data_IF_020531120765
#
_entry.id   IF_020531120765
#
_cell.length_a   1.000
_cell.length_b   1.000
_cell.length_c   1.000
_cell.angle_alpha   90.00
_cell.angle_beta   90.00
_cell.angle_gamma   90.00
#
_symmetry.space_group_name_H-M   'P 1'
#
loop_
_entity.id
_entity.type
_entity.pdbx_description
1 polymer ?
#
# COMPACT_ATOMS: atom_id res chain seq x y z
N UNK A 1 -23.89 -13.11 12.81
CA UNK A 1 -22.73 -13.97 13.64
C UNK A 1 -22.13 -12.92 13.44
N UNK A 2 -21.17 -12.46 14.57
CA UNK A 2 -19.58 -11.96 14.62
C UNK A 2 -18.87 -12.35 13.62
N UNK A 3 -18.24 -11.73 13.00
CA UNK A 3 -17.38 -12.24 12.40
C UNK A 3 -16.12 -12.10 12.57
N UNK A 4 -15.86 -11.70 13.99
CA UNK A 4 -14.40 -11.18 14.34
C UNK A 4 -13.82 -12.55 14.71
N UNK A 5 -12.45 -12.46 14.43
CA UNK A 5 -11.74 -14.16 14.41
C UNK A 5 -11.64 -14.03 16.02
N UNK A 6 -11.13 -13.14 17.42
CA UNK A 6 -11.38 -13.04 18.16
C UNK A 6 -12.71 -13.50 19.21
N UNK A 7 -13.65 -13.46 18.41
CA UNK A 7 -15.13 -13.64 19.21
C UNK A 7 -14.89 -14.96 19.69
N UNK A 8 -14.93 -14.96 20.93
CA UNK A 8 -15.34 -16.28 21.79
C UNK A 8 -16.98 -16.92 21.73
N UNK A 9 -17.41 -18.06 22.28
CA UNK A 9 -18.48 -18.44 22.41
C UNK A 9 -19.00 -17.58 23.56
N UNK A 10 -20.39 -17.39 23.60
CA UNK A 10 -20.60 -16.64 24.84
C UNK A 10 -20.62 -15.52 24.99
N UNK A 11 -19.36 -14.87 24.44
CA UNK A 11 -19.10 -13.45 24.51
C UNK A 11 -19.56 -12.58 23.87
N UNK A 12 -20.88 -11.42 24.01
CA UNK A 12 -21.42 -10.53 22.99
C UNK A 12 -20.46 -9.48 23.28
N UNK A 13 -20.33 -9.00 21.82
CA UNK A 13 -19.33 -7.84 21.57
C UNK A 13 -19.88 -6.65 21.57
N UNK A 14 -19.87 -6.02 21.97
CA UNK A 14 -20.30 -4.24 22.14
C UNK A 14 -20.34 -3.40 20.90
N UNK A 15 -21.30 -3.16 19.90
CA UNK A 15 -20.93 -2.55 18.95
C UNK A 15 -20.56 -1.52 18.85
N UNK A 16 -20.55 -0.30 19.39
CA UNK A 16 -19.96 0.84 20.02
C UNK A 16 -18.57 0.84 20.48
N UNK A 17 -18.13 -0.14 20.72
CA UNK A 17 -16.76 -0.40 21.43
C UNK A 17 -15.86 -0.99 20.11
N UNK A 18 -16.70 -1.82 19.46
CA UNK A 18 -15.78 -2.18 18.03
C UNK A 18 -15.82 -1.07 17.40
N UNK A 19 -16.71 -0.54 17.20
CA UNK A 19 -17.19 1.11 16.21
C UNK A 19 -15.58 1.93 16.65
N UNK A 20 -15.95 2.05 17.96
CA UNK A 20 -14.35 2.74 18.33
C UNK A 20 -12.76 2.17 18.33
N UNK A 21 -13.14 0.80 18.49
CA UNK A 21 -11.39 0.52 18.20
C UNK A 21 -11.28 0.55 17.15
N UNK A 22 -11.90 0.27 15.47
CA UNK A 22 -12.05 -0.24 14.30
C UNK A 22 -11.76 0.93 14.05
N UNK A 23 -12.48 2.76 14.35
CA UNK A 23 -12.08 3.48 14.08
C UNK A 23 -12.31 3.97 12.72
N UNK A 24 -11.73 4.55 11.87
CA UNK A 24 -11.76 4.76 10.05
C UNK A 24 -11.16 3.76 9.93
N UNK A 25 -10.47 2.74 10.26
CA UNK A 25 -9.80 1.48 9.99
C UNK A 25 -10.35 1.08 8.45
N UNK A 26 -11.48 0.41 8.86
CA UNK A 26 -12.34 0.00 7.62
C UNK A 26 -12.80 0.89 6.30
N UNK A 27 -12.68 2.24 6.80
CA UNK A 27 -12.73 3.15 5.33
C UNK A 27 -11.55 3.27 4.74
N UNK A 28 -10.55 3.33 5.91
CA UNK A 28 -8.91 4.20 5.00
C UNK A 28 -8.43 2.52 4.36
N UNK A 29 -8.82 1.19 5.13
CA UNK A 29 -8.09 -0.41 4.39
C UNK A 29 -8.57 -0.51 2.62
N UNK A 30 -9.77 0.40 2.63
CA UNK A 30 -10.38 -0.33 0.93
C UNK A 30 -9.17 0.59 0.01
N UNK A 31 -8.64 1.66 0.82
CA UNK A 31 -7.54 1.38 -0.06
C UNK A 31 -6.34 0.66 -0.15
N UNK A 32 -6.21 0.12 0.47
CA UNK A 32 -4.94 -1.02 1.30
C UNK A 32 -5.26 -2.61 0.65
N UNK A 33 -6.38 -3.10 0.77
CA UNK A 33 -7.19 -4.28 0.36
C UNK A 33 -6.06 -5.16 -0.30
N UNK A 34 -6.12 -4.46 -1.54
CA UNK A 34 -5.70 -5.75 -2.60
C UNK A 34 -4.19 -5.49 -2.42
N UNK A 35 -3.36 -4.27 -1.99
CA UNK A 35 -2.03 -4.50 -2.04
C UNK A 35 -1.67 -5.41 -0.74
N UNK A 36 -2.48 -6.19 0.73
CA UNK A 36 -2.34 -6.86 1.13
C UNK A 36 -2.78 -8.33 0.77
N UNK A 37 -3.70 -8.50 -0.67
CA UNK A 37 -4.11 -9.76 -1.07
C UNK A 37 -2.74 -10.15 -2.03
N UNK A 38 -1.92 -9.26 -2.52
CA UNK A 38 -1.03 -9.36 -3.05
C UNK A 38 0.17 -10.06 -1.99
N UNK A 39 0.44 -8.91 -0.84
CA UNK A 39 1.34 -9.74 -0.16
C UNK A 39 0.96 -10.78 0.78
N UNK A 40 -0.43 -11.32 0.94
CA UNK A 40 -0.50 -12.19 1.08
C UNK A 40 -0.42 -13.89 0.48
N UNK A 41 -0.55 -13.14 -0.79
CA UNK A 41 -0.11 -14.34 -1.84
C UNK A 41 1.36 -14.64 -1.46
N UNK A 42 2.34 -13.98 -1.89
CA UNK A 42 3.72 -13.79 -1.82
C UNK A 42 4.04 -14.52 -0.61
N UNK A 43 3.27 -14.17 0.80
CA UNK A 43 3.22 -15.13 1.84
C UNK A 43 2.97 -16.38 1.91
N UNK A 44 1.77 -16.82 1.43
CA UNK A 44 1.38 -18.32 0.99
C UNK A 44 2.44 -19.54 0.41
N UNK A 45 3.17 -18.50 -0.48
CA UNK A 45 4.13 -19.26 -1.53
C UNK A 45 5.43 -19.30 -0.31
N UNK A 46 5.42 -18.42 0.26
CA UNK A 46 6.43 -18.79 1.60
C UNK A 46 6.03 -19.79 2.49
N UNK A 47 4.94 -19.81 2.61
CA UNK A 47 4.55 -21.14 4.00
C UNK A 47 4.55 -22.46 3.07
N UNK A 48 4.39 -22.30 1.96
CA UNK A 48 4.29 -23.73 0.76
C UNK A 48 6.10 -24.50 1.23
N UNK A 49 6.82 -23.01 0.48
CA UNK A 49 8.44 -23.67 0.56
C UNK A 49 8.72 -24.00 1.90
N UNK A 50 7.90 -23.61 3.10
CA UNK A 50 8.58 -24.08 4.51
C UNK A 50 7.71 -25.31 4.66
N UNK A 51 6.66 -25.83 3.80
CA UNK A 51 6.21 -26.97 4.14
C UNK A 51 4.74 -26.43 5.74
N UNK A 52 4.78 -25.69 5.28
CA UNK A 52 3.17 -25.38 6.33
C UNK A 52 2.01 -25.33 5.48
N UNK A 53 2.32 -25.12 4.14
CA UNK A 53 0.94 -25.11 3.02
C UNK A 53 1.43 -26.61 1.86
N UNK A 54 0.66 -27.38 1.57
CA UNK A 54 0.67 -27.98 0.33
C UNK A 54 0.27 -27.54 -1.12
N UNK A 55 0.86 -28.45 -1.75
CA UNK A 55 0.08 -27.26 -3.29
C UNK A 55 -0.70 -27.17 -3.55
N UNK A 56 -2.03 -28.09 -2.92
CA UNK A 56 -2.94 -28.19 -3.21
C UNK A 56 -3.92 -26.78 -2.36
N UNK A 57 -3.32 -26.34 -1.25
CA UNK A 57 -3.32 -25.58 -0.41
C UNK A 57 -3.16 -24.08 -0.64
N UNK A 58 -1.83 -24.18 -1.30
CA UNK A 58 -1.61 -23.12 -1.93
C UNK A 58 -2.52 -22.48 -3.32
N UNK A 59 -2.63 -23.25 -4.26
CA UNK A 59 -3.66 -23.62 -4.86
C UNK A 59 -4.80 -22.66 -4.99
N UNK A 60 -5.65 -23.71 -3.42
CA UNK A 60 -6.73 -22.86 -2.99
C UNK A 60 -6.94 -21.59 -2.91
N UNK A 61 -5.79 -21.47 -1.92
CA UNK A 61 -5.70 -19.97 -1.16
C UNK A 61 -5.40 -18.92 -2.33
N UNK A 62 -4.31 -19.24 -3.25
CA UNK A 62 -4.20 -18.08 -4.49
C UNK A 62 -5.27 -17.88 -5.23
N UNK A 63 -5.84 -18.66 -5.22
CA UNK A 63 -7.65 -18.83 -6.20
C UNK A 63 -8.38 -17.99 -5.35
N UNK A 64 -8.68 -18.26 -4.24
CA UNK A 64 -9.62 -17.33 -3.57
C UNK A 64 -9.39 -15.79 -3.56
N UNK A 65 -8.22 -15.27 -2.97
CA UNK A 65 -7.22 -14.15 -2.91
C UNK A 65 -7.58 -13.45 -4.70
N UNK A 66 -7.45 -14.43 -5.85
CA UNK A 66 -7.41 -13.95 -6.82
C UNK A 66 -9.32 -13.77 -7.37
N UNK A 67 -9.99 -14.25 -6.71
CA UNK A 67 -11.31 -13.85 -6.82
C UNK A 67 -11.82 -12.88 -5.99
N UNK A 68 -11.38 -12.63 -4.87
CA UNK A 68 -11.50 -11.53 -3.76
C UNK A 68 -10.82 -10.38 -4.47
N UNK A 69 -9.95 -10.47 -5.08
CA UNK A 69 -9.09 -9.07 -5.80
C UNK A 69 -10.26 -8.74 -7.00
N UNK A 70 -10.53 -9.64 -7.28
CA UNK A 70 -12.12 -9.37 -8.30
C UNK A 70 -13.20 -9.13 -8.31
N UNK A 71 -13.54 -9.53 -6.99
CA UNK A 71 -15.06 -9.24 -6.54
C UNK A 71 -14.63 -7.52 -5.81
N UNK A 72 -13.27 -7.23 -5.07
CA UNK A 72 -13.27 -5.70 -4.51
C UNK A 72 -13.24 -5.20 -5.72
N UNK A 73 -12.42 -4.87 -6.91
CA UNK A 73 -12.29 -4.43 -8.53
C UNK A 73 -14.18 -3.59 -8.82
N UNK A 74 -14.67 -5.21 -8.80
CA UNK A 74 -16.38 -5.26 -9.52
C UNK A 74 -16.91 -4.68 -8.50
N UNK A 75 -16.87 -4.21 -7.07
CA UNK A 75 -17.62 -3.89 -6.36
C UNK A 75 -18.74 -4.93 -5.64
N UNK A 76 -18.70 -6.03 -5.44
CA UNK A 76 -19.08 -7.07 -5.13
C UNK A 76 -18.69 -7.37 -4.07
N UNK A 77 -17.59 -6.79 -3.61
CA UNK A 77 -16.98 -6.91 -2.04
C UNK A 77 -16.78 -5.30 -1.41
N UNK A 78 -16.81 -5.60 -0.75
CA UNK A 78 -17.14 -3.98 -0.24
C UNK A 78 -16.45 -4.19 1.73
N UNK A 79 -15.26 -4.24 2.03
CA UNK A 79 -15.12 -3.93 3.12
C UNK A 79 -16.09 -2.91 3.81
N UNK A 80 -16.53 -3.46 5.35
CA UNK A 80 -17.52 -2.77 6.41
C UNK A 80 -17.68 -2.86 7.37
N UNK A 81 -18.13 -2.48 8.26
CA UNK A 81 -18.02 -2.69 9.88
C UNK A 81 -17.99 -4.25 10.06
N UNK A 82 -18.26 -4.97 9.75
CA UNK A 82 -18.44 -6.18 9.91
C UNK A 82 -17.04 -6.82 9.91
N UNK A 83 -16.20 -6.32 9.63
CA UNK A 83 -14.99 -6.37 10.01
C UNK A 83 -14.15 -5.44 10.92
N UNK A 84 -13.16 -5.82 11.29
CA UNK A 84 -11.91 -5.32 12.01
C UNK A 84 -10.89 -3.98 11.18
N UNK A 85 -10.55 -4.74 10.33
CA UNK A 85 -9.64 -4.28 9.24
C UNK A 85 -9.70 -5.11 7.87
N UNK A 86 -8.92 -4.89 6.97
CA UNK A 86 -8.65 -5.56 5.61
C UNK A 86 -8.20 -6.95 5.66
N UNK A 87 -7.26 -7.01 7.13
CA UNK A 87 -6.63 -8.29 7.29
C UNK A 87 -7.68 -9.23 7.89
N UNK A 88 -8.34 -9.04 8.56
CA UNK A 88 -9.45 -10.04 9.16
C UNK A 88 -10.70 -10.43 8.26
N UNK A 89 -10.68 -8.82 7.23
CA UNK A 89 -11.89 -9.32 5.95
C UNK A 89 -11.04 -10.84 5.13
N UNK A 90 -9.64 -10.71 4.84
CA UNK A 90 -9.32 -11.26 3.75
C UNK A 90 -9.00 -12.84 4.07
N UNK A 91 -8.89 -12.41 5.52
CA UNK A 91 -8.95 -14.36 6.32
C UNK A 91 -10.18 -15.18 6.53
N UNK A 92 -11.32 -13.71 6.98
CA UNK A 92 -12.47 -14.29 6.81
C UNK A 92 -13.50 -15.10 6.17
N UNK A 93 -12.81 -14.24 4.91
CA UNK A 93 -12.87 -14.64 3.38
C UNK A 93 -12.54 -16.37 2.83
N UNK A 94 -11.29 -16.19 3.02
CA UNK A 94 -10.35 -17.55 3.08
C UNK A 94 -11.03 -18.79 3.88
N UNK A 95 -11.45 -18.45 5.34
CA UNK A 95 -12.00 -19.15 5.80
C UNK A 95 -13.22 -19.80 5.08
N UNK A 96 -14.34 -18.97 5.02
CA UNK A 96 -15.82 -18.89 4.16
C UNK A 96 -15.56 -19.88 3.65
N UNK A 97 -14.41 -19.79 2.47
CA UNK A 97 -14.53 -20.40 0.92
C UNK A 97 -13.72 -21.80 1.11
N UNK A 98 -12.52 -21.94 1.87
CA UNK A 98 -11.83 -22.68 1.81
C UNK A 98 -11.67 -23.60 3.87
N UNK A 99 -12.42 -23.20 4.54
CA UNK A 99 -12.61 -23.95 5.66
C UNK A 99 -10.88 -23.66 6.35
N UNK A 100 -10.56 -24.66 7.31
CA UNK A 100 -9.36 -24.22 8.13
C UNK A 100 -7.91 -24.44 7.45
N UNK A 101 -7.95 -24.35 5.82
CA UNK A 101 -6.90 -24.21 5.05
C UNK A 101 -6.67 -22.35 5.53
N UNK A 102 -7.62 -22.20 5.21
CA UNK A 102 -7.70 -20.32 5.05
C UNK A 102 -7.14 -19.95 6.73
N UNK A 103 -7.07 -20.58 7.50
CA UNK A 103 -6.35 -19.93 9.02
C UNK A 103 -5.46 -20.12 8.88
N UNK A 104 -4.80 -21.02 7.83
CA UNK A 104 -3.23 -20.87 7.49
C UNK A 104 -2.51 -20.07 7.50
N UNK A 105 -2.96 -19.32 6.54
CA UNK A 105 -2.91 -17.73 5.84
C UNK A 105 -1.88 -16.58 6.92
N UNK A 106 -2.27 -16.83 8.08
CA UNK A 106 -2.03 -16.18 9.17
C UNK A 106 -0.78 -16.81 9.78
N UNK A 107 -0.50 -17.83 9.62
CA UNK A 107 1.10 -18.63 10.11
C UNK A 107 2.16 -17.14 9.83
N UNK A 108 3.08 -17.31 11.22
CA UNK A 108 4.24 -16.21 11.40
C UNK A 108 3.86 -14.91 10.83
N UNK A 109 2.38 -14.37 10.91
CA UNK A 109 2.22 -13.11 10.67
C UNK A 109 1.42 -11.99 11.77
N UNK A 110 2.30 -10.98 11.60
CA UNK A 110 1.22 -10.00 12.67
C UNK A 110 0.92 -8.95 11.60
N UNK A 111 -0.16 -8.09 12.30
CA UNK A 111 -0.31 -6.65 12.21
C UNK A 111 0.18 -5.85 11.57
N UNK A 112 0.95 -5.98 12.48
CA UNK A 112 2.15 -5.12 11.88
C UNK A 112 2.97 -4.67 10.84
N UNK A 113 3.50 -6.10 10.11
CA UNK A 113 4.11 -6.15 9.38
C UNK A 113 3.25 -6.28 8.18
N UNK A 114 1.75 -6.90 7.99
CA UNK A 114 0.83 -7.11 7.38
C UNK A 114 0.68 -5.48 6.55
N UNK A 115 -0.09 -4.39 7.87
CA UNK A 115 -0.11 -3.22 7.41
C UNK A 115 0.91 -2.37 6.70
N UNK A 116 2.37 -2.36 7.27
CA UNK A 116 3.53 -2.08 6.66
C UNK A 116 3.72 -2.33 5.15
N UNK A 117 3.66 -3.52 5.22
CA UNK A 117 3.85 -4.50 3.78
C UNK A 117 2.24 -3.63 2.75
N UNK A 118 1.49 -3.69 2.99
CA UNK A 118 0.68 -3.53 2.03
C UNK A 118 0.85 -1.97 2.08
N UNK A 119 0.80 -1.02 2.80
CA UNK A 119 0.97 0.68 2.85
C UNK A 119 2.29 0.91 1.67
N UNK A 120 3.27 0.11 1.58
CA UNK A 120 4.97 0.23 1.25
C UNK A 120 4.33 -0.23 -0.45
N UNK A 121 3.60 -1.29 -0.35
CA UNK A 121 3.09 -1.39 -1.73
C UNK A 121 2.20 -0.20 -2.25
N UNK A 122 0.97 0.07 -1.62
CA UNK A 122 0.15 1.62 -2.06
C UNK A 122 1.29 2.94 -2.25
N UNK A 123 2.23 2.96 -1.76
CA UNK A 123 3.06 3.92 -1.59
C UNK A 123 3.87 4.02 -2.45
N UNK A 124 4.21 2.85 -3.24
CA UNK A 124 5.27 2.85 -4.80
C UNK A 124 4.52 2.96 -5.24
N UNK A 125 3.19 2.49 -5.88
CA UNK A 125 2.37 3.23 -6.90
C UNK A 125 1.59 4.49 -6.45
N UNK A 126 1.59 5.03 -5.23
CA UNK A 126 1.19 6.54 -5.74
C UNK A 126 2.35 7.35 -5.72
N UNK A 127 3.51 7.22 -5.29
CA UNK A 127 4.49 8.43 -5.76
C UNK A 127 4.80 7.96 -7.32
N UNK A 128 4.54 6.72 -7.65
CA UNK A 128 4.97 6.96 -9.24
C UNK A 128 3.83 7.47 -9.98
N UNK A 129 2.97 7.62 -9.39
CA UNK A 129 1.30 8.65 -10.38
C UNK A 129 1.48 9.90 -9.53
N UNK A 130 2.22 10.27 -8.43
CA UNK A 130 2.64 11.83 -8.67
C UNK A 130 3.93 11.95 -9.35
N UNK A 131 4.57 11.50 -9.40
CA UNK A 131 5.75 11.72 -10.38
C UNK A 131 5.77 11.99 -11.96
N UNK A 132 4.18 10.94 -12.06
CA UNK A 132 4.02 11.41 -13.41
C UNK A 132 3.05 12.46 -13.64
N UNK A 133 2.34 12.97 -12.49
CA UNK A 133 1.93 14.70 -12.68
C UNK A 133 2.59 15.17 -12.37
N UNK A 134 4.03 15.64 -11.62
CA UNK A 134 4.89 15.95 -11.21
C UNK A 134 5.69 16.77 -13.18
N UNK A 135 5.75 15.64 -14.11
CA UNK A 135 6.25 15.78 -15.10
C UNK A 135 5.68 16.32 -15.63
N UNK A 136 4.09 15.86 -16.05
CA UNK A 136 3.33 16.60 -17.18
C UNK A 136 2.83 18.08 -16.61
N UNK A 137 3.04 18.65 -15.55
CA UNK A 137 3.14 19.94 -14.91
C UNK A 137 4.34 20.65 -14.80
N UNK A 138 5.21 20.13 -15.36
CA UNK A 138 6.33 20.32 -15.15
C UNK A 138 6.44 20.65 -17.07
N UNK A 139 6.07 19.91 -17.90
CA UNK A 139 6.29 19.66 -19.51
C UNK A 139 4.93 21.04 -19.47
N UNK A 140 3.62 21.26 -19.30
CA UNK A 140 3.01 22.34 -19.24
C UNK A 140 3.68 23.69 -19.82
N UNK A 141 4.57 23.96 -18.02
CA UNK A 141 5.06 25.17 -17.63
C UNK A 141 6.53 25.55 -18.67
N UNK A 142 6.76 24.43 -19.35
CA UNK A 142 7.94 24.73 -20.10
C UNK A 142 7.01 24.76 -21.35
N UNK A 143 6.24 24.33 -22.07
CA UNK A 143 5.38 25.10 -23.08
C UNK A 143 4.76 26.09 -23.29
N UNK A 144 4.52 26.56 -21.58
CA UNK A 144 3.87 28.23 -21.81
C UNK A 144 4.81 28.64 -21.70
N UNK A 145 6.39 28.55 -21.30
CA UNK A 145 7.50 29.26 -21.37
C UNK A 145 7.48 29.91 -22.38
N UNK A 146 7.44 28.41 -23.24
CA UNK A 146 8.09 28.39 -25.00
C UNK A 146 7.33 29.67 -25.83
N UNK A 147 6.22 29.58 -25.73
CA UNK A 147 5.16 29.98 -26.20
C UNK A 147 5.16 31.85 -26.01
N UNK A 148 5.59 31.84 -24.43
CA UNK A 148 5.05 33.21 -24.25
C UNK A 148 6.91 33.57 -23.81
N UNK A 149 6.94 33.07 -24.47
CA UNK A 149 9.26 33.71 -24.50
C UNK A 149 9.01 35.38 -24.85
N UNK A 150 8.34 35.69 -25.57
CA UNK A 150 8.12 37.24 -25.94
C UNK A 150 7.63 37.79 -25.41
N UNK A 151 6.90 37.83 -24.14
CA UNK A 151 5.68 38.18 -23.43
C UNK A 151 6.76 39.30 -21.98
N UNK A 152 7.50 40.34 -21.62
CA UNK A 152 7.96 40.89 -20.65
C UNK A 152 7.09 40.83 -19.68
N UNK A 153 7.36 40.85 -18.32
CA UNK A 153 7.08 41.16 -17.33
C UNK A 153 7.65 42.33 -16.60
N UNK A 154 7.22 43.13 -15.46
CA UNK A 154 7.85 43.90 -14.43
C UNK A 154 8.21 42.34 -13.07
N UNK A 155 9.52 42.25 -12.79
CA UNK A 155 10.01 42.05 -11.98
C UNK A 155 9.93 43.01 -10.63
N UNK A 156 9.38 42.31 -9.64
CA UNK A 156 8.77 42.97 -7.98
C UNK A 156 10.04 42.44 -7.21
N UNK A 157 10.39 43.37 -6.16
CA UNK A 157 11.05 43.06 -4.89
C UNK A 157 10.84 44.27 -3.81
N UNK A 158 10.60 44.07 -2.69
CA UNK A 158 9.83 44.36 -1.74
C UNK A 158 8.45 45.48 -2.30
N UNK A 159 7.77 44.66 -2.63
CA UNK A 159 6.24 45.04 -3.70
C UNK A 159 6.43 46.49 -4.44
N UNK A 160 8.28 46.38 -4.70
CA UNK A 160 8.47 47.98 -5.89
C UNK A 160 8.64 47.24 -7.38
N UNK A 161 8.46 47.90 -8.01
CA UNK A 161 8.67 47.43 -9.73
C UNK A 161 10.60 47.23 -9.11
N UNK A 162 11.56 46.83 -9.86
CA UNK A 162 12.96 46.34 -9.92
C UNK A 162 13.01 46.10 -11.13
N UNK A 163 13.58 44.89 -11.88
CA UNK A 163 13.90 44.17 -12.54
C UNK A 163 12.97 43.89 -13.87
N UNK A 164 13.60 44.05 -15.22
CA UNK A 164 13.04 42.99 -16.15
C UNK A 164 12.51 41.93 -16.58
N UNK A 165 11.36 40.85 -16.35
CA UNK A 165 11.80 39.53 -16.25
C UNK A 165 10.56 39.31 -17.85
N UNK A 166 10.09 37.78 -17.69
CA UNK A 166 9.75 37.63 -18.64
C UNK A 166 8.68 36.32 -18.57
N UNK A 167 7.64 36.29 -19.29
CA UNK A 167 6.15 34.76 -18.78
C UNK A 167 7.10 33.72 -19.00
N UNK A 168 8.10 34.03 -19.49
CA UNK A 168 8.79 32.87 -19.68
C UNK A 168 9.89 32.23 -18.77
N UNK A 169 10.41 33.10 -17.80
CA UNK A 169 10.89 33.01 -16.59
C UNK A 169 10.11 32.59 -15.59
N UNK A 170 9.11 33.10 -15.58
CA UNK A 170 7.72 33.00 -14.76
C UNK A 170 7.69 31.51 -14.56
N UNK A 171 7.55 30.74 -15.53
CA UNK A 171 6.70 29.78 -16.01
C UNK A 171 8.17 28.35 -15.77
N UNK A 172 9.05 29.02 -15.98
CA UNK A 172 10.45 28.39 -16.29
C UNK A 172 10.48 27.81 -14.86
N UNK A 173 10.68 28.67 -13.42
CA UNK A 173 10.80 28.68 -12.13
C UNK A 173 9.66 27.88 -11.22
N UNK A 174 8.29 27.43 -12.09
CA UNK A 174 7.65 26.31 -11.58
C UNK A 174 7.90 24.79 -12.26
N UNK A 175 8.41 25.21 -13.49
CA UNK A 175 9.00 23.67 -13.91
C UNK A 175 10.17 23.07 -13.03
N UNK A 176 11.09 23.82 -12.82
CA UNK A 176 12.08 23.95 -12.02
C UNK A 176 11.79 22.94 -10.61
N UNK A 177 10.33 24.15 -9.91
CA UNK A 177 9.91 23.35 -8.69
C UNK A 177 9.14 21.75 -9.30
N UNK A 178 8.48 21.65 -9.65
CA UNK A 178 7.85 20.59 -10.56
C UNK A 178 9.41 19.08 -10.72
N UNK A 179 9.98 19.38 -10.95
CA UNK A 179 11.39 18.68 -11.11
C UNK A 179 11.95 18.22 -10.32
N UNK A 180 12.26 19.66 -8.91
CA UNK A 180 12.65 18.96 -7.79
C UNK A 180 11.76 18.13 -7.05
N UNK A 181 10.72 18.42 -7.14
CA UNK A 181 9.67 17.24 -6.74
C UNK A 181 9.80 15.69 -7.27
N UNK A 182 9.64 15.69 -8.44
CA UNK A 182 10.42 14.37 -9.10
C UNK A 182 11.54 13.49 -8.72
N UNK A 183 12.69 14.55 -8.24
CA UNK A 183 13.65 13.63 -7.56
C UNK A 183 13.64 13.59 -5.89
N UNK A 184 12.60 14.47 -5.07
CA UNK A 184 12.35 14.19 -4.02
C UNK A 184 11.12 12.62 -4.11
N UNK A 185 10.16 12.53 -4.75
CA UNK A 185 9.80 11.12 -5.17
C UNK A 185 10.10 10.06 -5.61
N UNK A 186 11.70 10.24 -6.14
CA UNK A 186 12.12 8.99 -6.83
C UNK A 186 13.57 8.45 -5.33
N UNK A 187 13.91 9.87 -4.70
CA UNK A 187 14.48 9.07 -3.18
C UNK A 187 13.62 8.68 -2.39
N UNK A 188 12.49 9.14 -2.68
CA UNK A 188 11.59 8.57 -1.01
C UNK A 188 11.03 7.28 -1.72
N UNK A 189 10.45 6.72 -3.23
CA UNK A 189 10.52 5.50 -3.40
C UNK A 189 11.81 4.07 -3.30
N UNK A 190 12.72 5.12 -3.27
CA UNK A 190 14.23 4.29 -2.77
C UNK A 190 14.10 4.17 -1.57
N UNK A 191 13.60 5.21 -0.71
CA UNK A 191 14.07 4.57 0.46
C UNK A 191 12.59 3.57 1.15
N UNK A 192 11.73 3.51 0.87
CA UNK A 192 10.46 2.96 1.48
C UNK A 192 10.76 1.54 0.48
N UNK A 193 11.32 1.32 -0.54
CA UNK A 193 11.83 -0.37 -1.06
C UNK A 193 12.19 -1.00 -0.40
N UNK A 194 11.77 -1.34 0.87
CA UNK A 194 12.39 -2.81 1.47
C UNK A 194 10.86 -3.73 2.39
N UNK A 195 11.31 -4.58 2.07
CA UNK A 195 10.05 -5.68 2.28
C UNK A 195 9.84 -5.55 4.04
N UNK A 196 8.90 -5.54 4.95
CA UNK A 196 9.05 -5.98 6.42
C UNK A 196 8.29 -7.22 6.34
N UNK A 197 7.44 -7.73 5.37
CA UNK A 197 6.61 -8.96 5.68
C UNK A 197 7.71 -10.38 6.30
N UNK A 198 6.82 -10.91 6.83
CA UNK A 198 8.05 -11.99 7.91
C UNK A 198 8.22 -11.56 8.99
N UNK A 199 8.72 -10.17 9.54
CA UNK A 199 9.30 -9.76 10.71
C UNK A 199 8.36 -9.46 12.02
N UNK A 200 6.88 -9.96 11.61
CA UNK A 200 5.95 -10.44 12.93
C UNK A 200 5.80 -8.73 13.41
N UNK A 201 5.45 -9.09 14.74
CA UNK A 201 5.56 -7.70 15.25
C UNK A 201 7.13 -7.49 15.74
N UNK A 202 8.05 -7.16 14.53
CA UNK A 202 9.21 -6.16 14.55
C UNK A 202 10.64 -7.21 15.03
N UNK A 203 10.43 -8.59 15.41
CA UNK A 203 11.14 -9.03 16.25
C UNK A 203 11.37 -10.47 15.51
N UNK A 204 10.43 -10.83 14.49
CA UNK A 204 11.11 -11.94 13.71
C UNK A 204 9.55 -13.36 14.85
N UNK A 205 9.84 -14.69 13.81
CA UNK A 205 8.83 -15.61 14.86
C UNK A 205 10.46 -16.92 14.69
N UNK A 206 9.52 -17.68 15.56
CA UNK A 206 10.81 -19.34 15.27
C UNK A 206 10.26 -19.90 14.11
N UNK A 207 9.94 -19.58 13.11
CA UNK A 207 10.17 -19.84 11.51
C UNK A 207 10.74 -19.80 11.11
N UNK A 208 11.25 -20.63 9.72
CA UNK A 208 11.87 -19.92 8.61
C UNK A 208 11.67 -19.94 7.29
N UNK A 209 11.17 -18.74 7.58
CA UNK A 209 10.06 -18.63 6.27
C UNK A 209 11.10 -17.74 5.48
N UNK A 210 10.57 -17.98 4.54
CA UNK A 210 11.33 -17.60 2.32
C UNK A 210 10.92 -16.12 2.66
N UNK A 211 11.42 -15.18 3.88
CA UNK A 211 11.60 -13.51 3.37
C UNK A 211 11.95 -13.21 1.94
N UNK A 212 13.48 -13.84 1.56
CA UNK A 212 13.97 -13.49 0.42
C UNK A 212 13.35 -13.43 -0.93
N UNK A 213 11.91 -14.89 -0.70
CA UNK A 213 10.83 -15.45 -1.88
C UNK A 213 10.06 -14.30 -1.73
N UNK A 214 9.48 -13.69 -0.27
CA UNK A 214 8.60 -12.75 -0.69
C UNK A 214 8.88 -11.31 -1.09
N UNK A 215 10.06 -10.56 -0.67
CA UNK A 215 10.84 -10.09 -1.20
C UNK A 215 10.85 -9.76 -2.33
N UNK A 216 11.67 -10.86 -2.88
CA UNK A 216 11.63 -11.25 -4.69
C UNK A 216 9.92 -10.73 -5.63
N UNK A 217 8.95 -11.78 -5.05
CA UNK A 217 7.88 -11.72 -5.66
C UNK A 217 6.80 -10.40 -5.50
N UNK A 218 6.82 -9.66 -4.06
CA UNK A 218 6.89 -8.49 -4.20
C UNK A 218 7.52 -6.87 -5.02
N UNK A 219 8.45 -7.77 -5.51
CA UNK A 219 9.48 -6.79 -6.38
C UNK A 219 9.92 -5.11 -5.25
N UNK A 220 10.45 -5.75 -4.50
CA UNK A 220 11.13 -5.02 -3.34
C UNK A 220 12.33 -4.90 -3.48
N UNK A 221 13.48 -3.70 -3.27
CA UNK A 221 14.71 -4.11 -3.79
C UNK A 221 15.74 -4.55 -2.58
N UNK A 222 15.13 -4.97 -1.63
CA UNK A 222 15.29 -5.14 -0.17
C UNK A 222 14.88 -6.17 0.62
N UNK A 223 15.29 -7.00 1.82
CA UNK A 223 14.39 -6.87 3.15
C UNK A 223 14.55 -6.20 4.10
N UNK A 224 13.76 -5.99 4.65
CA UNK A 224 13.66 -5.24 5.97
C UNK A 224 13.72 -6.17 7.26
N UNK A 225 14.88 -5.58 7.84
CA UNK A 225 15.30 -6.54 9.55
C UNK A 225 14.35 -6.53 10.42
N UNK A 226 13.37 -5.24 10.49
CA UNK A 226 12.24 -5.16 11.64
C UNK A 226 11.00 -4.27 11.16
N UNK A 227 9.74 -4.75 11.63
CA UNK A 227 8.68 -3.61 10.84
C UNK A 227 8.64 -2.46 11.54
N UNK A 228 9.07 -2.45 13.18
CA UNK A 228 8.85 -1.21 14.07
C UNK A 228 10.21 0.22 13.12
#
# INVERSE_FOLDING_TARGET
>A
MSSLLWAKPGIDIDADIQRFLAGDDVVLDREFIRYDIRASGAHAEGLQRIGVLDADELAAIARELAELDTDIAAGRFVLDERFEDMHSAIEARLIERIGDVGKKIHTGRSRNDQVLVATRLWLRDRLQHAEALCHAAAEVCLLRAEAEQHLPLPGYTHLQRAMVSSAAMWWAGFAEGFLDDVERLRHTAKWIDANPLGSAAGYGVNLALDRDHATQALGFGRMQVAAT
#
